data_IF_091773348162
#
_entry.id   IF_091773348162
#
_cell.length_a   1.000
_cell.length_b   1.000
_cell.length_c   1.000
_cell.angle_alpha   90.00
_cell.angle_beta   90.00
_cell.angle_gamma   90.00
#
_symmetry.space_group_name_H-M   'P 1'
#
loop_
_entity.id
_entity.type
_entity.pdbx_description
1 polymer ?
#
# COMPACT_ATOMS: atom_id res chain seq x y z
N UNK A 1 11.76 -24.62 46.74
CA UNK A 1 12.14 -25.93 45.78
C UNK A 1 11.38 -25.76 44.10
N UNK A 2 11.41 -25.63 43.07
CA UNK A 2 12.10 -26.18 41.96
C UNK A 2 11.00 -26.75 41.05
N UNK A 3 10.52 -26.71 39.71
CA UNK A 3 11.40 -26.18 38.88
C UNK A 3 10.45 -25.53 37.76
N UNK A 4 11.14 -24.69 36.64
CA UNK A 4 10.99 -24.08 35.76
C UNK A 4 10.01 -25.16 34.49
N UNK A 5 9.59 -24.43 33.71
CA UNK A 5 9.75 -25.21 32.25
C UNK A 5 9.02 -23.51 31.70
N UNK A 6 10.43 -22.72 31.17
CA UNK A 6 9.58 -21.91 29.87
C UNK A 6 9.23 -22.72 28.87
N UNK A 7 7.87 -22.26 28.22
CA UNK A 7 7.11 -22.43 27.35
C UNK A 7 8.11 -21.09 26.18
N UNK A 8 8.70 -21.54 25.40
CA UNK A 8 8.74 -21.14 24.22
C UNK A 8 7.66 -20.98 23.27
N UNK A 9 7.84 -19.00 23.43
CA UNK A 9 7.20 -18.50 22.57
C UNK A 9 7.42 -18.99 20.79
N UNK A 10 6.46 -18.84 20.04
CA UNK A 10 7.32 -19.53 18.51
C UNK A 10 7.88 -17.90 17.96
N UNK A 11 9.50 -17.88 17.96
CA UNK A 11 9.67 -17.04 17.25
C UNK A 11 8.91 -17.05 15.99
N UNK A 12 8.59 -15.57 16.06
CA UNK A 12 8.24 -15.24 14.26
C UNK A 12 9.68 -15.32 13.39
N UNK A 13 9.02 -16.17 12.38
CA UNK A 13 9.93 -16.16 11.48
C UNK A 13 9.95 -14.95 10.82
N UNK A 14 11.66 -14.52 11.07
CA UNK A 14 11.95 -13.24 10.01
C UNK A 14 11.88 -14.00 8.76
N UNK A 15 11.20 -13.10 7.95
CA UNK A 15 11.70 -13.64 6.55
C UNK A 15 13.18 -12.86 6.32
N UNK A 16 14.03 -13.49 5.43
CA UNK A 16 14.97 -13.52 4.89
C UNK A 16 15.33 -13.32 3.75
N UNK A 17 15.39 -12.31 2.63
CA UNK A 17 15.93 -11.89 1.89
C UNK A 17 17.18 -13.24 1.47
N UNK A 18 16.55 -14.21 0.46
CA UNK A 18 17.61 -15.21 0.26
C UNK A 18 18.11 -14.68 -1.33
N UNK A 19 19.27 -14.64 -1.39
CA UNK A 19 19.71 -14.08 -2.64
C UNK A 19 19.20 -13.18 -3.57
N UNK A 20 18.67 -12.12 -2.96
CA UNK A 20 18.14 -11.19 -3.76
C UNK A 20 19.02 -9.75 -4.10
N UNK A 21 18.88 -9.62 -4.77
CA UNK A 21 19.77 -7.93 -5.13
C UNK A 21 19.06 -6.89 -5.63
N UNK A 22 19.56 -5.91 -4.95
CA UNK A 22 19.26 -4.38 -4.79
C UNK A 22 18.99 -3.92 -6.21
N UNK A 23 17.17 -3.42 -6.21
CA UNK A 23 16.49 -2.76 -7.81
C UNK A 23 17.67 -1.66 -7.67
N UNK A 24 18.18 -1.55 -9.19
CA UNK A 24 18.68 0.07 -9.57
C UNK A 24 17.49 1.27 -9.41
N UNK A 25 18.35 2.22 -9.08
CA UNK A 25 17.16 3.36 -9.27
C UNK A 25 16.31 3.89 -10.54
N UNK A 26 14.87 4.02 -9.58
CA UNK A 26 14.02 4.42 -11.04
C UNK A 26 13.18 3.18 -11.30
N UNK A 27 13.90 1.72 -11.25
CA UNK A 27 13.39 0.50 -12.02
C UNK A 27 12.31 -0.03 -11.39
N UNK A 28 11.46 0.51 -10.53
CA UNK A 28 10.61 0.03 -9.69
C UNK A 28 9.73 1.31 -9.40
N UNK A 29 9.18 2.71 -10.30
CA UNK A 29 8.39 3.82 -10.09
C UNK A 29 6.88 3.59 -9.52
N UNK A 30 6.73 2.33 -9.92
CA UNK A 30 5.21 2.14 -9.24
C UNK A 30 5.22 1.62 -7.94
N UNK A 31 6.27 1.29 -7.29
CA UNK A 31 6.31 1.08 -5.90
C UNK A 31 6.01 1.82 -5.03
N UNK A 32 4.95 1.64 -3.99
CA UNK A 32 4.66 2.72 -2.80
C UNK A 32 4.80 2.19 -1.30
N UNK A 33 5.09 3.22 -0.59
CA UNK A 33 5.24 3.04 0.76
C UNK A 33 3.45 3.82 1.26
N UNK A 34 2.92 2.96 1.90
CA UNK A 34 1.20 3.59 2.61
C UNK A 34 1.83 3.31 4.08
N UNK A 35 1.28 4.64 4.24
CA UNK A 35 1.85 5.30 5.67
C UNK A 35 0.89 5.46 6.83
N UNK A 36 0.47 5.21 7.68
CA UNK A 36 0.04 6.26 8.88
C UNK A 36 0.33 7.47 9.93
N UNK A 37 -0.08 7.75 10.27
CA UNK A 37 0.07 9.06 11.28
C UNK A 37 1.17 8.41 12.27
N UNK A 38 1.09 7.10 12.81
CA UNK A 38 1.31 6.31 14.27
C UNK A 38 2.73 6.42 13.88
N UNK A 39 3.03 5.01 12.91
CA UNK A 39 4.17 4.61 12.92
C UNK A 39 4.74 4.46 11.67
N UNK A 40 4.40 5.06 11.05
CA UNK A 40 5.16 5.64 9.45
C UNK A 40 4.46 4.49 8.43
N UNK A 41 5.40 3.65 8.16
CA UNK A 41 5.31 2.53 7.02
C UNK A 41 4.23 1.35 7.81
N UNK A 42 3.33 1.14 6.82
CA UNK A 42 2.60 -0.08 7.23
C UNK A 42 2.50 -0.93 6.30
N UNK A 43 2.11 -0.95 5.07
CA UNK A 43 1.81 -1.52 4.35
C UNK A 43 2.65 -1.49 2.71
N UNK A 44 3.16 -2.08 1.73
CA UNK A 44 3.61 -1.60 0.54
C UNK A 44 1.93 -1.48 -0.54
N UNK A 45 2.45 -0.90 -1.78
CA UNK A 45 1.05 -0.62 -2.79
C UNK A 45 2.07 -0.84 -4.16
N UNK A 46 0.95 -1.13 -4.49
CA UNK A 46 1.27 -0.62 -6.13
C UNK A 46 0.42 0.63 -6.83
N UNK A 47 1.03 1.88 -7.66
CA UNK A 47 0.75 2.74 -8.80
C UNK A 47 -0.46 1.87 -10.08
N UNK A 48 -1.11 1.86 -10.15
CA UNK A 48 -1.34 1.18 -11.26
C UNK A 48 -2.52 2.09 -12.44
N UNK A 49 -2.89 3.83 -11.85
CA UNK A 49 -2.65 4.64 -12.88
C UNK A 49 -2.40 6.23 -11.99
N UNK A 50 -2.53 6.98 -12.35
CA UNK A 50 -1.95 8.15 -11.59
C UNK A 50 -3.10 8.99 -10.64
N UNK A 51 -3.97 8.08 -10.16
CA UNK A 51 -4.95 8.37 -8.95
C UNK A 51 -5.29 7.25 -8.32
N UNK A 52 -4.98 6.29 -8.58
CA UNK A 52 -5.51 4.81 -8.31
C UNK A 52 -3.85 3.91 -7.81
N UNK A 53 -4.08 3.35 -6.21
CA UNK A 53 -3.05 2.86 -5.57
C UNK A 53 -3.70 1.34 -5.19
N UNK A 54 -3.50 0.17 -5.55
CA UNK A 54 -3.59 -0.87 -5.38
C UNK A 54 -3.28 -1.58 -4.36
N UNK A 55 -3.77 -2.32 -3.02
CA UNK A 55 -2.98 -2.60 -2.03
C UNK A 55 -3.83 -3.63 -1.74
N UNK A 56 -3.74 -4.60 -0.30
CA UNK A 56 -4.09 -5.62 0.76
C UNK A 56 -5.34 -4.83 1.27
N UNK A 57 -6.55 -5.22 1.21
CA UNK A 57 -7.87 -4.98 2.34
C UNK A 57 -7.47 -4.77 3.29
N UNK A 58 -6.49 -6.03 3.89
CA UNK A 58 -6.07 -6.01 5.56
C UNK A 58 -5.31 -5.06 5.57
N UNK A 59 -4.48 -4.10 5.00
CA UNK A 59 -3.68 -3.08 5.06
C UNK A 59 -4.34 -1.89 5.94
N UNK A 60 -5.74 -1.93 6.02
CA UNK A 60 -6.59 -0.52 6.15
C UNK A 60 -6.20 -0.37 7.92
N UNK A 61 -5.21 0.17 7.97
CA UNK A 61 -4.85 0.21 9.60
C UNK A 61 -4.59 1.73 9.69
N UNK A 62 -5.61 2.81 8.93
CA UNK A 62 -5.84 4.52 9.35
C UNK A 62 -5.07 4.67 8.55
N UNK A 63 -4.42 4.20 7.16
CA UNK A 63 -3.82 4.96 6.42
C UNK A 63 -4.02 6.11 6.10
N UNK A 64 -2.96 7.00 5.29
CA UNK A 64 -3.12 8.62 5.72
C UNK A 64 -2.36 9.00 4.36
N UNK A 65 -0.95 8.88 4.07
CA UNK A 65 -0.07 9.05 3.07
C UNK A 65 0.73 8.02 2.34
N UNK A 66 0.42 7.86 0.85
CA UNK A 66 1.17 7.04 -0.32
C UNK A 66 2.58 7.77 -0.49
N UNK A 67 3.66 7.05 -0.12
CA UNK A 67 4.98 7.79 -0.30
C UNK A 67 5.15 6.89 -2.04
N UNK A 68 5.84 7.88 -2.84
CA UNK A 68 5.76 7.48 -4.01
C UNK A 68 7.43 8.12 -4.22
N UNK A 69 8.34 7.11 -5.22
CA UNK A 69 9.79 7.48 -5.60
C UNK A 69 10.99 7.75 -4.98
N UNK A 70 10.19 6.86 -3.87
CA UNK A 70 11.88 6.47 -2.82
C UNK A 70 12.48 5.14 -3.20
N UNK A 71 13.52 5.22 -3.81
CA UNK A 71 14.73 4.24 -3.62
C UNK A 71 15.28 3.83 -2.28
N UNK A 72 15.69 4.65 -1.28
CA UNK A 72 16.41 4.75 -0.18
C UNK A 72 15.55 5.62 0.84
N UNK A 73 15.57 4.93 1.75
CA UNK A 73 15.35 5.33 3.06
C UNK A 73 16.08 6.89 3.39
N UNK A 74 16.87 6.91 3.17
CA UNK A 74 18.25 8.12 3.27
C UNK A 74 17.81 9.56 2.72
N UNK A 75 17.27 9.43 1.27
CA UNK A 75 17.06 10.20 0.58
C UNK A 75 15.80 10.78 0.52
N UNK A 76 15.99 12.43 0.56
CA UNK A 76 14.92 13.33 0.78
C UNK A 76 14.11 13.96 -0.16
N UNK A 77 14.02 13.38 -1.13
CA UNK A 77 13.11 13.64 -2.33
C UNK A 77 11.48 12.83 -2.81
N UNK A 78 10.94 12.38 -1.18
CA UNK A 78 9.91 11.88 -1.55
C UNK A 78 8.56 12.80 -1.68
N UNK A 79 8.32 12.14 -2.51
CA UNK A 79 6.38 12.89 -3.20
C UNK A 79 5.36 12.14 -1.90
N UNK A 80 5.36 12.58 -1.35
CA UNK A 80 4.30 12.65 0.07
C UNK A 80 2.70 13.05 -0.88
N UNK A 81 2.11 11.97 -0.91
CA UNK A 81 0.51 12.47 -1.34
C UNK A 81 -0.52 11.57 -0.68
N UNK A 82 -1.45 12.59 -0.24
CA UNK A 82 -2.59 12.16 0.27
C UNK A 82 -3.82 11.34 -0.04
N UNK A 83 -3.91 10.16 0.89
CA UNK A 83 -5.30 8.89 0.67
C UNK A 83 -6.39 10.04 0.75
N UNK A 84 -6.95 9.98 -0.46
CA UNK A 84 -8.58 11.04 -0.71
C UNK A 84 -9.75 9.87 -0.17
N UNK A 85 -9.58 8.58 -0.62
CA UNK A 85 -10.38 8.01 -0.27
C UNK A 85 -10.20 6.26 -0.63
N UNK A 86 -10.95 5.42 0.21
CA UNK A 86 -10.55 3.76 -0.17
C UNK A 86 -11.76 3.09 -0.19
N UNK A 87 -11.33 1.82 -0.60
CA UNK A 87 -12.68 1.00 -0.87
C UNK A 87 -11.65 -0.19 -1.30
N UNK A 88 -12.60 -1.59 0.10
CA UNK A 88 -12.09 -2.90 -0.44
C UNK A 88 -13.02 -3.40 -1.31
N UNK A 89 -12.67 -4.78 -1.51
CA UNK A 89 -13.19 -5.91 -2.27
C UNK A 89 -14.39 -6.06 -1.46
N UNK A 90 -15.91 -5.72 -2.19
CA UNK A 90 -17.39 -6.49 -1.48
C UNK A 90 -17.14 -7.03 -0.57
N UNK A 91 -16.51 -8.36 -0.87
CA UNK A 91 -16.29 -10.01 -0.27
C UNK A 91 -15.59 -10.12 0.49
N UNK A 92 -14.51 -8.91 1.03
CA UNK A 92 -13.49 -9.42 1.99
C UNK A 92 -14.16 -9.01 3.13
N UNK A 93 -14.05 -10.09 3.96
CA UNK A 93 -14.60 -10.14 5.44
C UNK A 93 -13.00 -10.20 6.54
N UNK A 94 -12.42 -11.29 5.98
CA UNK A 94 -11.21 -11.64 6.61
C UNK A 94 -10.04 -12.11 5.44
N UNK A 95 -8.41 -11.91 6.39
CA UNK A 95 -7.18 -12.63 5.48
C UNK A 95 -7.71 -14.23 4.83
N UNK A 96 -8.68 -14.87 6.00
CA UNK A 96 -8.93 -16.03 5.81
C UNK A 96 -9.89 -16.91 4.45
N UNK A 97 -10.59 -15.67 4.07
CA UNK A 97 -11.62 -15.62 3.35
C UNK A 97 -11.24 -15.07 1.85
N UNK A 98 -10.20 -14.77 1.85
CA UNK A 98 -10.14 -14.14 0.64
C UNK A 98 -10.18 -12.22 -0.06
N UNK A 99 -10.41 -12.16 -1.17
CA UNK A 99 -10.71 -11.10 -1.67
C UNK A 99 -9.71 -10.05 -0.75
N UNK A 100 -9.04 -10.24 -1.00
CA UNK A 100 -7.86 -9.09 0.22
C UNK A 100 -7.12 -8.26 -0.19
N UNK A 101 -7.82 -7.37 -1.48
CA UNK A 101 -7.32 -6.46 -2.40
C UNK A 101 -8.38 -5.33 -1.78
N UNK A 102 -7.79 -3.74 -1.99
CA UNK A 102 -8.36 -2.56 -1.92
C UNK A 102 -7.66 -1.87 -2.97
N UNK A 103 -8.36 -0.85 -2.94
CA UNK A 103 -7.82 0.79 -4.10
C UNK A 103 -8.22 1.84 -3.24
N UNK A 104 -7.24 2.47 -3.10
CA UNK A 104 -6.64 3.77 -3.16
C UNK A 104 -6.90 5.49 -3.42
N UNK A 105 -7.89 6.50 -3.62
CA UNK A 105 -7.74 7.06 -4.31
C UNK A 105 -6.62 8.22 -3.92
N UNK A 106 -6.24 8.47 -4.65
CA UNK A 106 -4.91 9.58 -4.08
C UNK A 106 -4.71 11.01 -5.08
N UNK A 107 -4.71 12.23 -4.33
CA UNK A 107 -4.72 13.20 -4.49
C UNK A 107 -3.27 13.88 -5.01
N UNK A 108 -3.00 13.46 -6.05
CA UNK A 108 -2.08 14.44 -7.10
C UNK A 108 -2.35 15.53 -6.74
N UNK A 109 -1.96 16.25 -5.90
CA UNK A 109 -2.12 18.07 -6.80
C UNK A 109 -1.18 18.49 -7.54
N UNK A 110 -1.65 18.86 -8.64
CA UNK A 110 -0.91 19.04 -9.72
C UNK A 110 0.30 20.42 -9.49
N UNK A 111 1.30 20.07 -9.27
CA UNK A 111 2.39 21.44 -9.22
C UNK A 111 2.82 20.50 -10.60
N UNK A 112 3.10 20.19 -11.50
CA UNK A 112 3.44 20.38 -12.66
C UNK A 112 2.62 20.11 -13.52
N UNK A 113 2.53 21.04 -14.56
CA UNK A 113 2.27 21.68 -16.10
C UNK A 113 1.97 20.66 -17.07
N UNK A 114 0.64 19.79 -16.80
CA UNK A 114 0.34 19.26 -17.89
C UNK A 114 -1.46 19.34 -17.51
N UNK A 115 -2.33 19.96 -17.93
CA UNK A 115 -3.79 19.24 -17.60
C UNK A 115 -4.21 18.06 -18.88
N UNK A 116 -3.77 17.04 -17.82
CA UNK A 116 -4.54 15.74 -18.03
C UNK A 116 -5.92 15.97 -17.25
N UNK A 117 -6.95 16.16 -17.70
CA UNK A 117 -7.91 15.91 -17.15
C UNK A 117 -8.26 14.55 -17.37
N UNK A 118 -7.78 13.66 -16.41
CA UNK A 118 -8.24 12.21 -15.87
C UNK A 118 -10.38 12.79 -15.44
N UNK A 119 -10.75 11.81 -16.48
CA UNK A 119 -11.83 12.22 -15.65
C UNK A 119 -11.51 11.49 -14.13
N UNK A 120 -13.06 12.06 -13.54
CA UNK A 120 -12.66 11.82 -11.97
C UNK A 120 -13.22 10.69 -11.79
N UNK A 121 -13.08 9.87 -11.91
CA UNK A 121 -13.64 8.94 -11.98
C UNK A 121 -13.74 8.52 -10.15
N UNK A 122 -15.23 8.18 -10.10
CA UNK A 122 -15.54 7.75 -8.54
C UNK A 122 -14.84 6.73 -8.08
N UNK A 123 -14.16 6.81 -6.70
CA UNK A 123 -13.29 5.36 -6.53
C UNK A 123 -14.60 4.11 -6.18
N UNK A 124 -15.89 4.76 -5.96
CA UNK A 124 -17.16 3.83 -5.84
C UNK A 124 -17.35 2.97 -7.07
N UNK A 125 -17.24 3.92 -8.11
CA UNK A 125 -17.56 3.52 -9.50
C UNK A 125 -16.44 2.43 -9.94
N UNK A 126 -15.03 3.29 -9.59
CA UNK A 126 -14.22 2.17 -9.90
C UNK A 126 -14.15 1.05 -9.21
N UNK A 127 -14.27 0.74 -8.08
CA UNK A 127 -14.14 -0.42 -7.09
C UNK A 127 -15.58 -1.04 -7.65
N UNK A 128 -16.81 -0.51 -7.75
CA UNK A 128 -17.68 -1.41 -8.81
C UNK A 128 -17.60 -1.79 -9.83
N UNK A 129 -16.82 -1.23 -10.74
CA UNK A 129 -16.63 -1.74 -11.99
C UNK A 129 -15.26 -2.55 -11.80
N UNK A 130 -14.24 -2.59 -11.30
CA UNK A 130 -12.77 -3.39 -11.20
C UNK A 130 -13.61 -4.84 -10.40
N UNK A 131 -14.20 -4.36 -9.78
CA UNK A 131 -14.54 -5.76 -8.76
C UNK A 131 -16.06 -6.72 -9.36
N UNK A 132 -16.58 -6.41 -10.43
CA UNK A 132 -17.49 -6.69 -11.17
C UNK A 132 -16.99 -7.47 -12.37
N UNK A 133 -15.81 -7.51 -12.66
CA UNK A 133 -15.36 -8.67 -13.63
C UNK A 133 -15.79 -9.64 -12.94
N UNK A 134 -16.72 -11.03 -13.26
CA UNK A 134 -16.78 -12.10 -12.54
C UNK A 134 -15.85 -13.04 -14.36
#
# INVERSE_FOLDING_TARGET
>A
MMMQWLALLPHSKKSEIVNGIEVPDGKMPYMVSLQNNKNGHVCGGFLISEDFVVTAAHCDNGLKHVILGRHNWKNSNVKKIEISNQCKHKNYSDVVNGYDIMLLKVNFCSLQHFSISSPSKNVLDVCSNLFAIR
#
